data_IF_100542921338
#
_entry.id   IF_100542921338
#
_cell.length_a   1.000
_cell.length_b   1.000
_cell.length_c   1.000
_cell.angle_alpha   90.00
_cell.angle_beta   90.00
_cell.angle_gamma   90.00
#
_symmetry.space_group_name_H-M   'P 1'
#
loop_
_entity.id
_entity.type
_entity.pdbx_description
1 polymer ?
#
# COMPACT_ATOMS: atom_id res chain seq x y z
N UNK A 1 32.66 46.51 -6.56
CA UNK A 1 31.72 45.43 -7.25
C UNK A 1 30.17 45.53 -7.15
N UNK A 2 29.71 45.70 -8.24
CA UNK A 2 28.29 45.93 -8.17
C UNK A 2 27.79 44.54 -7.99
N UNK A 3 27.12 43.98 -7.51
CA UNK A 3 26.46 42.81 -7.14
C UNK A 3 25.06 43.35 -7.91
N UNK A 4 24.78 42.37 -9.17
CA UNK A 4 23.69 43.11 -9.57
C UNK A 4 22.64 42.21 -8.96
N UNK A 5 20.99 42.80 -8.91
CA UNK A 5 20.07 42.98 -8.39
C UNK A 5 19.45 41.36 -8.23
N UNK A 6 19.45 41.12 -9.61
CA UNK A 6 19.18 39.61 -9.80
C UNK A 6 19.94 38.61 -9.32
N UNK A 7 21.40 38.59 -8.88
CA UNK A 7 21.78 37.57 -8.10
C UNK A 7 21.60 37.65 -6.78
N UNK A 8 21.00 38.75 -6.32
CA UNK A 8 20.58 38.70 -4.79
C UNK A 8 19.13 38.03 -4.79
N UNK A 9 18.51 38.15 -5.89
CA UNK A 9 16.94 37.96 -6.06
C UNK A 9 17.32 36.35 -5.92
N UNK A 10 17.68 36.20 -6.79
CA UNK A 10 18.07 34.57 -6.88
C UNK A 10 18.39 33.56 -6.21
N UNK A 11 19.64 34.16 -5.29
CA UNK A 11 19.97 33.80 -4.05
C UNK A 11 19.02 33.78 -2.75
N UNK A 12 18.74 34.42 -2.79
CA UNK A 12 17.47 34.70 -1.70
C UNK A 12 16.43 33.51 -2.11
N UNK A 13 15.65 33.53 -3.36
CA UNK A 13 15.07 32.52 -3.60
C UNK A 13 15.12 30.97 -3.16
N UNK A 14 16.30 30.73 -3.24
CA UNK A 14 17.47 29.16 -3.22
C UNK A 14 17.68 29.24 -1.87
N UNK A 15 17.62 30.45 -0.96
CA UNK A 15 17.71 30.10 0.78
C UNK A 15 16.40 30.24 1.19
N UNK A 16 15.68 30.43 0.56
CA UNK A 16 14.53 30.67 1.18
C UNK A 16 13.41 28.93 0.66
N UNK A 17 13.61 28.85 -0.71
CA UNK A 17 13.68 27.30 -1.27
C UNK A 17 14.04 25.99 -0.20
N UNK A 18 15.33 26.45 0.06
CA UNK A 18 15.92 25.62 0.76
C UNK A 18 15.16 25.25 2.37
N UNK A 19 14.91 26.52 2.70
CA UNK A 19 14.57 26.78 4.61
C UNK A 19 13.30 26.04 4.61
N UNK A 20 12.30 26.03 2.91
CA UNK A 20 10.89 25.20 3.18
C UNK A 20 11.19 24.09 3.00
N UNK A 21 12.18 23.25 2.21
CA UNK A 21 12.62 21.66 2.46
C UNK A 21 12.68 21.84 3.75
N UNK A 22 14.35 21.94 4.61
CA UNK A 22 14.39 21.87 6.05
C UNK A 22 13.44 21.80 6.62
N UNK A 23 12.45 22.45 6.76
CA UNK A 23 11.52 22.55 7.94
C UNK A 23 10.43 21.67 7.50
N UNK A 24 10.11 21.38 5.85
CA UNK A 24 9.52 19.66 5.41
C UNK A 24 10.11 18.58 5.88
N UNK A 25 11.67 18.54 6.06
CA UNK A 25 12.31 17.30 6.31
C UNK A 25 11.89 17.35 7.95
N UNK A 26 11.62 18.05 8.54
CA UNK A 26 11.74 18.14 10.29
C UNK A 26 10.38 17.78 11.02
N UNK A 27 9.40 18.04 10.09
CA UNK A 27 8.15 17.12 10.18
C UNK A 27 7.94 15.91 10.39
N UNK A 28 8.18 15.25 11.35
CA UNK A 28 8.16 13.89 11.50
C UNK A 28 6.28 13.48 11.91
N UNK A 29 5.61 13.33 10.77
CA UNK A 29 4.98 12.54 10.77
C UNK A 29 4.75 11.39 11.32
N UNK A 30 4.80 11.11 12.83
CA UNK A 30 4.76 9.89 13.38
C UNK A 30 3.58 9.14 13.28
N UNK A 31 3.58 8.53 12.47
CA UNK A 31 1.75 7.75 12.12
C UNK A 31 1.61 7.16 13.68
N UNK A 32 0.65 7.33 14.43
CA UNK A 32 0.37 6.34 15.83
C UNK A 32 -0.89 5.91 15.22
N UNK A 33 0.51 4.10 15.03
CA UNK A 33 -0.79 3.32 14.68
C UNK A 33 -1.25 2.93 15.88
N UNK A 34 -0.78 2.86 17.03
CA UNK A 34 -1.20 2.14 18.54
C UNK A 34 -2.59 2.42 18.49
N UNK A 35 -2.85 3.37 18.16
CA UNK A 35 -4.86 3.30 18.15
C UNK A 35 -5.97 2.72 17.18
N UNK A 36 -5.26 2.11 16.69
CA UNK A 36 -5.91 1.15 15.70
C UNK A 36 -5.65 -0.10 16.20
N UNK A 37 -4.91 -0.63 17.05
CA UNK A 37 -4.47 -1.97 17.41
C UNK A 37 -5.90 -2.39 18.97
N UNK A 38 -6.36 -3.21 18.51
CA UNK A 38 -8.10 -3.98 19.44
C UNK A 38 -9.13 -3.44 18.95
N UNK A 39 -8.57 -2.22 17.43
CA UNK A 39 -10.15 -1.50 16.81
C UNK A 39 -10.53 -2.43 15.64
N UNK A 40 -11.42 -2.08 15.65
CA UNK A 40 -12.74 -3.39 14.50
C UNK A 40 -12.10 -2.50 13.25
N UNK A 41 -12.06 -3.10 12.58
CA UNK A 41 -12.17 -3.00 10.38
C UNK A 41 -12.98 -2.66 10.10
N UNK A 42 -12.87 -1.48 9.36
CA UNK A 42 -14.40 -1.42 8.91
C UNK A 42 -15.09 -1.68 7.79
N UNK A 43 -16.84 -1.61 7.79
CA UNK A 43 -17.15 -2.77 6.46
C UNK A 43 -17.03 -2.29 5.27
N UNK A 44 -16.28 -3.28 4.68
CA UNK A 44 -15.63 -3.18 3.47
C UNK A 44 -16.75 -4.13 2.37
N UNK A 45 -16.40 -4.49 1.37
CA UNK A 45 -16.55 -5.67 0.42
C UNK A 45 -16.21 -5.13 -0.86
N UNK A 46 -15.12 -6.43 -1.00
CA UNK A 46 -14.39 -6.64 -2.53
C UNK A 46 -14.36 -7.91 -3.36
N UNK A 47 -15.08 -7.30 -4.34
CA UNK A 47 -14.80 -8.39 -5.62
C UNK A 47 -13.37 -9.10 -5.81
N UNK A 48 -13.65 -10.40 -6.27
CA UNK A 48 -12.14 -11.22 -6.34
C UNK A 48 -12.04 -10.77 -7.84
N UNK A 49 -10.99 -10.34 -8.09
CA UNK A 49 -10.39 -9.69 -9.26
C UNK A 49 -10.61 -10.73 -10.35
N UNK A 50 -10.63 -11.99 -10.35
CA UNK A 50 -10.95 -12.25 -11.32
C UNK A 50 -12.42 -13.62 -11.57
N UNK A 51 -13.14 -13.35 -10.64
CA UNK A 51 -14.84 -13.55 -10.32
C UNK A 51 -15.74 -12.66 -9.69
N UNK A 52 -16.39 -11.87 -10.88
CA UNK A 52 -17.20 -10.36 -10.12
C UNK A 52 -18.22 -11.66 -9.51
N UNK A 53 -18.58 -12.44 -8.87
CA UNK A 53 -19.59 -13.46 -8.54
C UNK A 53 -19.11 -13.52 -7.20
N UNK A 54 -17.84 -13.61 -6.99
CA UNK A 54 -17.21 -13.98 -5.26
C UNK A 54 -16.59 -12.48 -5.22
N UNK A 55 -16.73 -12.46 -3.59
CA UNK A 55 -16.61 -10.98 -2.75
C UNK A 55 -16.30 -11.46 -1.55
N UNK A 56 -15.25 -10.79 -0.70
CA UNK A 56 -14.87 -10.68 0.61
C UNK A 56 -15.52 -9.79 1.65
N UNK A 57 -16.20 -9.76 2.69
CA UNK A 57 -16.02 -8.87 3.57
C UNK A 57 -15.21 -8.89 4.98
N UNK A 58 -15.38 -8.07 5.60
CA UNK A 58 -14.93 -8.34 6.96
C UNK A 58 -15.42 -9.31 8.14
N UNK A 59 -16.95 -9.85 7.72
CA UNK A 59 -17.08 -10.87 8.49
C UNK A 59 -16.36 -12.32 7.85
N UNK A 60 -16.25 -12.52 6.61
CA UNK A 60 -15.21 -13.57 6.20
C UNK A 60 -14.17 -13.55 6.60
N UNK A 61 -13.44 -12.47 6.93
CA UNK A 61 -12.02 -12.16 7.58
C UNK A 61 -11.65 -12.89 8.79
N UNK A 62 -13.29 -12.70 9.94
CA UNK A 62 -13.52 -13.24 11.09
C UNK A 62 -13.88 -14.64 11.25
N UNK A 63 -13.95 -14.92 9.92
CA UNK A 63 -14.04 -16.87 10.00
C UNK A 63 -12.58 -17.66 9.93
N UNK A 64 -11.32 -16.60 10.18
CA UNK A 64 -10.34 -17.23 10.12
C UNK A 64 -9.70 -16.75 11.87
N UNK A 65 -8.81 -18.34 12.05
CA UNK A 65 -7.90 -17.73 13.21
C UNK A 65 -7.29 -16.18 12.48
N UNK A 66 -6.63 -16.81 11.82
CA UNK A 66 -5.99 -15.23 11.87
C UNK A 66 -5.45 -14.64 10.13
N UNK A 67 -5.97 -13.54 10.09
CA UNK A 67 -5.86 -13.02 8.73
C UNK A 67 -4.93 -11.77 8.42
N UNK A 68 -4.23 -11.97 7.49
CA UNK A 68 -3.40 -11.00 6.88
C UNK A 68 -3.69 -10.20 6.20
N UNK A 69 -3.60 -9.00 5.86
CA UNK A 69 -4.62 -8.21 4.49
C UNK A 69 -3.25 -7.42 4.04
N UNK A 70 -3.00 -7.53 3.05
CA UNK A 70 -2.17 -6.73 1.78
C UNK A 70 -2.32 -6.40 1.17
N UNK A 71 -1.87 -5.02 0.86
CA UNK A 71 -2.10 -3.96 -0.06
C UNK A 71 -1.39 -4.23 -0.84
N UNK A 72 -1.87 -4.13 -2.34
CA UNK A 72 -0.02 -4.49 -3.64
C UNK A 72 -0.81 -3.63 -4.63
N UNK A 73 -0.07 -3.44 -5.44
CA UNK A 73 0.26 -3.49 -6.74
C UNK A 73 1.12 -3.34 -7.75
N UNK A 74 1.10 -3.97 -9.08
CA UNK A 74 1.85 -4.49 -10.02
C UNK A 74 2.95 -3.17 -10.05
N UNK A 75 3.00 -1.64 -10.41
CA UNK A 75 3.48 -0.34 -10.28
C UNK A 75 4.20 -0.40 -8.90
N UNK A 76 3.91 -1.22 -8.10
CA UNK A 76 4.61 -0.79 -6.65
C UNK A 76 5.90 -1.87 -6.67
N UNK A 77 7.03 -1.06 -6.85
CA UNK A 77 8.59 -1.41 -6.41
C UNK A 77 8.79 -2.53 -4.96
N UNK A 78 8.40 -1.71 -3.75
CA UNK A 78 8.69 -2.16 -2.45
C UNK A 78 7.41 -3.26 -2.49
N UNK A 79 6.30 -3.79 -3.07
CA UNK A 79 5.38 -4.77 -2.95
C UNK A 79 6.24 -5.79 -3.93
N UNK A 80 6.86 -5.47 -4.70
CA UNK A 80 7.63 -6.80 -5.69
C UNK A 80 9.12 -7.23 -4.67
N UNK A 81 9.23 -6.24 -3.56
CA UNK A 81 10.54 -6.83 -3.12
C UNK A 81 10.01 -7.84 -1.59
N UNK A 82 8.81 -7.27 -1.06
CA UNK A 82 8.47 -8.21 -0.02
C UNK A 82 7.61 -9.58 -0.35
N UNK A 83 6.86 -9.34 -1.67
CA UNK A 83 6.50 -10.74 -1.83
C UNK A 83 6.39 -12.07 -1.89
N UNK A 84 8.00 -12.32 -1.83
CA UNK A 84 8.87 -13.55 -1.48
C UNK A 84 8.65 -13.73 -0.12
N UNK A 85 8.05 -12.93 0.62
CA UNK A 85 8.15 -12.72 2.46
C UNK A 85 7.00 -13.73 2.12
N UNK A 86 5.57 -12.78 1.68
CA UNK A 86 4.27 -13.60 1.76
C UNK A 86 4.02 -14.44 1.33
N UNK A 87 5.24 -14.85 0.36
CA UNK A 87 4.70 -16.37 -0.75
C UNK A 87 5.04 -17.75 0.52
N UNK A 88 6.69 -17.21 0.67
CA UNK A 88 7.29 -17.98 2.21
C UNK A 88 6.42 -18.30 3.26
N UNK A 89 5.53 -17.35 3.69
CA UNK A 89 4.43 -16.87 4.74
C UNK A 89 3.55 -18.18 4.89
N UNK A 90 2.55 -17.63 3.69
CA UNK A 90 1.71 -18.53 3.28
C UNK A 90 1.91 -20.39 2.82
N UNK A 91 3.44 -20.74 2.44
CA UNK A 91 3.70 -21.89 2.83
C UNK A 91 4.01 -22.46 4.13
N UNK A 92 4.55 -21.84 4.74
CA UNK A 92 5.31 -22.20 6.00
C UNK A 92 3.90 -22.34 7.20
N UNK A 93 3.16 -21.49 7.14
CA UNK A 93 1.78 -21.30 7.82
C UNK A 93 0.62 -21.33 7.68
N UNK A 94 -0.04 -22.16 7.47
CA UNK A 94 -1.52 -22.64 7.01
C UNK A 94 -2.40 -22.04 8.32
N UNK A 95 -2.18 -21.75 9.12
CA UNK A 95 -3.59 -20.85 9.84
C UNK A 95 -3.63 -19.50 9.64
N UNK A 96 -2.55 -18.74 8.69
CA UNK A 96 -2.59 -17.38 8.31
C UNK A 96 -3.46 -17.66 6.87
N UNK A 97 -4.11 -17.10 6.98
CA UNK A 97 -4.80 -16.80 5.51
C UNK A 97 -4.27 -14.82 4.99
N UNK A 98 -4.03 -15.60 3.92
CA UNK A 98 -3.02 -14.24 3.20
C UNK A 98 -4.37 -13.32 2.37
N UNK A 99 -4.76 -12.10 2.27
CA UNK A 99 -5.49 -11.63 1.71
C UNK A 99 -5.30 -10.68 0.97
N UNK A 100 -5.62 -10.56 -0.27
CA UNK A 100 -4.30 -9.80 -1.55
C UNK A 100 -5.62 -8.33 -1.27
N UNK A 101 -5.00 -7.13 -1.69
CA UNK A 101 -5.99 -6.14 -1.93
C UNK A 101 -5.17 -5.06 -2.99
N UNK A 102 -5.84 -5.36 -4.19
CA UNK A 102 -4.87 -4.82 -5.69
C UNK A 102 -5.63 -3.25 -5.67
N UNK A 103 -4.82 -2.53 -5.07
CA UNK A 103 -4.47 -1.18 -5.03
C UNK A 103 -4.41 -0.08 -5.78
N UNK A 104 -5.56 0.56 -6.81
CA UNK A 104 -5.43 1.40 -7.84
C UNK A 104 -4.54 0.97 -9.30
N UNK A 105 -4.79 -0.20 -9.67
CA UNK A 105 -4.05 -1.05 -10.73
C UNK A 105 -4.62 -1.51 -11.70
N UNK A 106 -4.44 -2.26 -12.79
CA UNK A 106 -5.51 -2.65 -13.88
C UNK A 106 -5.35 -4.16 -13.34
N UNK A 107 -6.60 -4.64 -13.65
CA UNK A 107 -7.01 -6.44 -13.62
C UNK A 107 -5.55 -7.13 -13.93
N UNK A 108 -5.25 -6.37 -15.56
CA UNK A 108 -4.36 -7.32 -16.22
C UNK A 108 -2.94 -7.49 -15.74
N UNK A 109 -2.85 -6.32 -14.94
CA UNK A 109 -1.27 -6.01 -14.83
C UNK A 109 -1.15 -6.74 -13.35
N UNK A 110 -2.31 -6.84 -12.42
CA UNK A 110 -2.15 -6.95 -11.16
C UNK A 110 -2.02 -9.15 -11.49
N UNK A 111 -2.83 -9.48 -11.95
CA UNK A 111 -2.81 -10.95 -12.99
C UNK A 111 -1.36 -11.44 -13.25
N UNK A 112 -0.80 -10.23 -14.01
CA UNK A 112 0.78 -11.13 -15.04
C UNK A 112 1.80 -10.57 -13.67
N UNK A 113 1.33 -9.42 -12.37
CA UNK A 113 2.53 -9.79 -11.44
C UNK A 113 2.18 -10.76 -10.66
N UNK A 114 1.28 -11.42 -10.43
CA UNK A 114 1.06 -12.25 -9.93
C UNK A 114 1.72 -13.77 -10.29
N UNK A 115 1.13 -13.84 -11.64
CA UNK A 115 1.49 -14.73 -12.56
C UNK A 115 3.09 -15.28 -12.49
N UNK A 116 3.46 -14.03 -13.00
CA UNK A 116 5.41 -13.94 -12.74
C UNK A 116 5.88 -13.93 -11.36
N UNK A 117 5.24 -13.94 -10.17
CA UNK A 117 6.00 -13.52 -8.55
C UNK A 117 5.81 -14.97 -8.17
N UNK A 118 3.94 -15.65 -8.34
CA UNK A 118 3.44 -16.09 -7.72
C UNK A 118 2.11 -15.65 -6.82
N UNK A 119 1.52 -16.33 -6.37
CA UNK A 119 0.10 -16.39 -5.71
C UNK A 119 0.16 -16.38 -4.27
N UNK A 120 0.54 -15.50 -3.32
CA UNK A 120 0.58 -16.14 -2.10
C UNK A 120 -0.97 -15.96 -0.87
N UNK A 121 -2.16 -15.32 -1.80
CA UNK A 121 -3.47 -14.78 -1.32
C UNK A 121 -4.17 -16.39 -1.80
N UNK A 122 -5.30 -16.03 -0.47
CA UNK A 122 -6.39 -17.25 -0.64
C UNK A 122 -7.54 -16.46 -1.30
N UNK A 123 -7.64 -15.03 -1.17
CA UNK A 123 -8.67 -14.41 -2.08
C UNK A 123 -7.77 -12.69 -2.28
N UNK A 124 -7.76 -12.32 -3.63
CA UNK A 124 -7.60 -11.30 -4.08
C UNK A 124 -8.38 -10.16 -4.58
N UNK A 125 -8.71 -9.29 -3.41
CA UNK A 125 -9.71 -8.65 -3.61
C UNK A 125 -9.24 -7.37 -4.40
N UNK A 126 -10.39 -6.63 -5.77
CA UNK A 126 -9.94 -5.22 -6.22
C UNK A 126 -10.67 -4.32 -5.72
N UNK A 127 -9.34 -3.18 -5.87
CA UNK A 127 -9.37 -1.50 -5.27
C UNK A 127 -9.14 -0.79 -6.10
N UNK A 128 -9.74 -0.60 -7.41
CA UNK A 128 -9.76 0.51 -8.26
C UNK A 128 -9.54 1.58 -8.08
N UNK A 129 -10.78 1.59 -7.37
CA UNK A 129 -10.83 3.26 -6.79
C UNK A 129 -9.79 3.75 -5.63
N UNK A 130 -9.55 3.05 -4.57
CA UNK A 130 -8.82 3.07 -3.59
C UNK A 130 -9.64 3.35 -2.54
N UNK A 131 -10.94 2.92 -2.07
CA UNK A 131 -11.75 3.18 -1.12
C UNK A 131 -11.45 2.47 -0.31
N UNK A 132 -11.26 1.37 0.07
CA UNK A 132 -10.92 0.45 1.09
C UNK A 132 -9.54 0.43 1.87
N UNK A 133 -8.52 1.38 1.32
CA UNK A 133 -7.03 1.17 1.57
C UNK A 133 -7.34 2.99 3.01
#
# INVERSE_FOLDING_TARGET
MKISILKVIIFSFIIFSLSIFWLGLKINNNYDTKSLIGSQISNFQLTEINNDEQYISREDLRKNKYTLINFFASWCAPCRTEHKYLLSLSNKNKEIKIVGINFKDKKINANNFLKELGNPYGFVGEDADGKTS
#
